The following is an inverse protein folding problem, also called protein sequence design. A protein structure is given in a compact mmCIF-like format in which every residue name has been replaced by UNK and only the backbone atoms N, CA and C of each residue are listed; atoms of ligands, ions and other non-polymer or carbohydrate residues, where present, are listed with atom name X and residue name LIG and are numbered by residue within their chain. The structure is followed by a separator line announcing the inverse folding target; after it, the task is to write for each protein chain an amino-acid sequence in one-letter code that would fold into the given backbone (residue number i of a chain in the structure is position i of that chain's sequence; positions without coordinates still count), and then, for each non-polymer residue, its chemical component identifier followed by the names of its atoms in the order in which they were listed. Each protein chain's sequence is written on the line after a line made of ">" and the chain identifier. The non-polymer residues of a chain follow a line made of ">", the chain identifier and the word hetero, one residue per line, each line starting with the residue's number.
data_IF_426192578177
#
_entry.id   IF_426192578177
#
_cell.length_a   1.000
_cell.length_b   1.000
_cell.length_c   1.000
_cell.angle_alpha   90.00
_cell.angle_beta   90.00
_cell.angle_gamma   90.00
#
_symmetry.space_group_name_H-M   'P 1'
#
loop_
_entity.id
_entity.type
_entity.pdbx_description
1 polymer ?
#
# COMPACT_ATOMS: atom_id res chain seq x y z
N UNK A 1 7.95 4.59 -24.31
CA UNK A 1 9.28 4.40 -23.11
C UNK A 1 8.33 4.20 -21.82
N UNK A 2 8.60 3.14 -21.02
CA UNK A 2 7.85 2.52 -19.78
C UNK A 2 8.17 3.73 -19.04
N UNK A 3 7.03 4.45 -18.27
CA UNK A 3 6.96 5.37 -17.34
C UNK A 3 7.58 4.84 -16.15
N UNK A 4 8.33 3.56 -15.72
CA UNK A 4 8.53 3.32 -14.29
C UNK A 4 8.10 4.90 -13.70
N UNK A 5 7.43 4.99 -12.62
CA UNK A 5 7.26 6.01 -12.03
C UNK A 5 8.45 6.68 -10.96
N UNK A 6 9.25 7.51 -12.05
CA UNK A 6 10.31 7.67 -11.20
C UNK A 6 10.01 9.58 -11.50
N UNK A 7 9.16 9.93 -10.27
CA UNK A 7 9.42 11.50 -10.06
C UNK A 7 10.35 12.10 -9.41
N UNK A 8 11.24 12.59 -10.33
CA UNK A 8 12.34 13.56 -9.52
C UNK A 8 12.14 14.07 -7.83
N UNK A 9 11.03 14.56 -8.32
CA UNK A 9 10.81 16.04 -7.17
C UNK A 9 10.56 15.20 -6.01
N UNK A 10 9.62 13.43 -5.95
CA UNK A 10 9.46 12.66 -4.81
C UNK A 10 10.48 12.85 -4.12
N UNK A 11 11.84 12.44 -4.61
CA UNK A 11 12.90 11.70 -3.66
C UNK A 11 12.89 10.38 -4.42
N UNK A 12 14.11 9.52 -4.02
CA UNK A 12 14.27 8.59 -4.74
C UNK A 12 13.57 7.62 -4.24
N UNK A 13 12.31 7.05 -5.13
CA UNK A 13 11.53 6.05 -5.39
C UNK A 13 11.99 4.91 -4.10
N UNK A 14 11.81 4.54 -3.15
CA UNK A 14 11.74 3.74 -2.10
C UNK A 14 11.85 2.43 -3.09
N UNK A 15 13.19 1.47 -3.13
CA UNK A 15 13.19 0.03 -3.86
C UNK A 15 12.12 -0.73 -3.03
N UNK A 16 10.91 -0.95 -3.67
CA UNK A 16 10.45 -2.64 -3.10
C UNK A 16 11.43 -3.69 -3.54
N UNK A 17 11.98 -4.07 -2.38
CA UNK A 17 12.74 -5.15 -1.88
C UNK A 17 11.53 -6.30 -2.15
N UNK A 18 11.65 -7.62 -2.64
CA UNK A 18 11.07 -8.63 -2.89
C UNK A 18 10.24 -8.93 -1.03
N UNK A 19 11.16 -8.79 -0.76
CA UNK A 19 11.55 -9.24 1.18
C UNK A 19 10.54 -7.76 1.80
N UNK A 20 10.79 -7.04 1.55
CA UNK A 20 9.52 -5.98 2.26
C UNK A 20 8.34 -6.22 1.71
N UNK A 21 8.37 -6.35 0.12
CA UNK A 21 6.91 -6.46 -0.23
C UNK A 21 6.46 -7.82 0.52
N UNK A 22 6.94 -8.95 0.70
CA UNK A 22 6.54 -9.92 1.45
C UNK A 22 6.07 -10.04 2.67
N UNK A 23 7.06 -8.77 3.92
CA UNK A 23 6.54 -8.53 4.66
C UNK A 23 5.79 -7.92 4.98
N UNK A 24 5.35 -6.19 4.60
CA UNK A 24 3.95 -5.55 4.52
C UNK A 24 2.94 -6.74 3.71
N UNK A 25 2.78 -7.52 2.73
CA UNK A 25 1.80 -8.57 2.21
C UNK A 25 1.52 -9.28 3.51
N UNK A 26 2.33 -9.94 4.59
CA UNK A 26 2.03 -10.62 5.56
C UNK A 26 0.85 -9.82 6.76
N UNK A 27 1.84 -8.57 6.98
CA UNK A 27 0.99 -7.48 7.69
C UNK A 27 -0.19 -7.22 7.18
N UNK A 28 -0.69 -7.21 6.07
CA UNK A 28 -1.55 -6.69 5.44
C UNK A 28 -2.97 -7.83 5.48
N UNK A 29 -2.01 -9.24 5.34
CA UNK A 29 -3.33 -10.23 5.55
C UNK A 29 -3.24 -10.62 6.86
N UNK A 30 -2.89 -10.25 7.90
CA UNK A 30 -3.09 -10.28 9.24
C UNK A 30 -4.19 -8.94 9.43
N UNK A 31 -4.15 -8.18 9.08
CA UNK A 31 -5.11 -7.02 9.42
C UNK A 31 -6.42 -7.35 8.78
N UNK A 32 -6.42 -7.80 7.50
CA UNK A 32 -7.73 -8.17 6.84
C UNK A 32 -8.30 -9.25 7.65
N UNK A 33 -7.33 -10.38 7.96
CA UNK A 33 -8.11 -11.48 8.67
C UNK A 33 -9.56 -10.69 9.51
N UNK A 34 -9.46 -9.53 10.13
CA UNK A 34 -9.84 -9.07 11.35
C UNK A 34 -11.36 -8.73 10.30
N UNK A 35 -11.82 -8.18 8.98
CA UNK A 35 -12.75 -7.53 8.52
C UNK A 35 -13.67 -9.09 8.19
N UNK A 36 -14.87 -8.08 8.04
CA UNK A 36 -16.39 -9.03 7.58
C UNK A 36 -16.25 -9.42 6.62
N UNK A 37 -17.19 -11.42 6.10
CA UNK A 37 -16.59 -11.83 5.15
C UNK A 37 -17.21 -10.59 3.61
N UNK A 38 -18.32 -9.65 4.17
CA UNK A 38 -18.49 -8.37 3.60
C UNK A 38 -18.29 -7.34 4.16
N UNK A 39 -16.67 -6.88 3.53
CA UNK A 39 -16.65 -5.75 3.64
C UNK A 39 -16.63 -4.59 2.75
N UNK A 40 -16.68 -3.34 2.74
CA UNK A 40 -16.48 -2.47 1.73
C UNK A 40 -15.23 -1.86 1.55
N UNK A 41 -14.47 -1.26 0.38
CA UNK A 41 -13.49 -0.80 -0.12
C UNK A 41 -13.09 0.27 0.78
N UNK A 42 -13.96 1.36 1.54
CA UNK A 42 -13.54 2.19 2.82
C UNK A 42 -12.42 1.60 3.73
N UNK A 43 -13.24 0.25 3.75
CA UNK A 43 -12.92 -0.26 5.20
C UNK A 43 -11.62 -1.06 4.81
N UNK A 44 -11.29 -2.01 3.73
CA UNK A 44 -10.31 -2.65 2.95
C UNK A 44 -9.18 -1.45 3.40
N UNK A 45 -9.10 0.07 2.37
CA UNK A 45 -8.46 1.44 2.80
C UNK A 45 -8.01 1.42 4.18
N UNK A 46 -8.91 1.56 5.17
CA UNK A 46 -8.12 1.86 6.66
C UNK A 46 -7.14 0.91 6.75
N UNK A 47 -7.19 -0.49 6.42
CA UNK A 47 -6.58 -1.16 6.78
C UNK A 47 -5.19 -0.97 5.68
N UNK A 48 -5.27 -0.76 4.96
CA UNK A 48 -3.95 -0.35 3.94
C UNK A 48 -3.25 1.28 4.85
N UNK A 49 -4.33 1.79 5.06
CA UNK A 49 -3.69 3.06 6.04
C UNK A 49 -2.78 2.45 7.31
N UNK A 50 -3.28 1.65 7.89
CA UNK A 50 -2.90 1.43 9.45
C UNK A 50 -1.43 0.38 9.18
N UNK A 51 -1.53 -0.32 7.91
CA UNK A 51 -0.39 -1.00 7.72
C UNK A 51 0.78 -0.76 7.02
N UNK A 52 0.25 0.65 6.14
CA UNK A 52 1.49 1.44 5.28
C UNK A 52 1.47 2.71 6.48
N UNK A 53 0.95 3.00 7.30
CA UNK A 53 1.62 4.50 8.54
C UNK A 53 2.90 4.90 8.19
N UNK A 54 3.78 3.23 8.43
CA UNK A 54 5.22 3.96 8.34
C UNK A 54 5.86 4.05 6.99
N UNK A 55 5.44 4.01 5.93
CA UNK A 55 5.55 3.83 4.24
C UNK A 55 4.98 4.25 3.47
N UNK A 56 5.07 5.62 4.09
CA UNK A 56 4.12 6.78 3.26
C UNK A 56 4.06 7.39 1.83
N UNK A 57 5.14 7.21 1.19
CA UNK A 57 5.56 6.66 -0.45
C UNK A 57 4.84 5.90 -1.03
N UNK A 58 4.85 4.29 -0.55
CA UNK A 58 3.90 3.48 -1.06
C UNK A 58 1.93 3.02 -0.66
N UNK A 59 1.93 4.06 0.37
CA UNK A 59 0.08 4.29 0.67
C UNK A 59 -0.11 5.35 -0.16
N UNK A 60 0.86 6.51 -0.60
CA UNK A 60 0.62 7.37 -1.72
C UNK A 60 0.41 6.50 -3.09
N UNK A 61 1.36 5.54 -3.44
CA UNK A 61 1.15 5.30 -4.54
C UNK A 61 -0.09 4.01 -4.86
N UNK A 62 -0.09 3.15 -3.53
CA UNK A 62 -1.28 2.47 -3.39
C UNK A 62 -2.70 3.41 -3.54
N UNK A 63 -3.03 4.75 -2.95
CA UNK A 63 -4.41 5.28 -2.53
C UNK A 63 -4.80 5.76 -4.03
N UNK A 64 -4.35 5.63 -5.57
CA UNK A 64 -4.88 5.52 -6.54
C UNK A 64 -5.84 4.61 -7.07
N UNK A 65 -5.73 2.98 -6.36
CA UNK A 65 -6.58 2.22 -6.42
C UNK A 65 -7.97 2.30 -5.99
N UNK A 66 -7.99 3.40 -4.38
CA UNK A 66 -8.80 3.33 -3.38
C UNK A 66 -10.05 4.53 -3.53
N UNK A 67 -9.36 5.86 -4.19
CA UNK A 67 -10.11 7.06 -4.11
C UNK A 67 -10.13 6.96 -6.22
N UNK A 68 -11.00 7.23 -6.26
CA UNK A 68 -11.62 7.63 -7.90
C UNK A 68 -11.69 9.11 -7.84
#
# INVERSE_FOLDING_TARGET
>A
MLELGFDPKNGPCVLLTKEAHIVMGKKLREATKRLPAKFEKPDLWKMYQKVYEGETEWLKAIQKYFVE
#
